data_IF_325775878834
#
_entry.id   IF_325775878834
#
_cell.length_a   1.000
_cell.length_b   1.000
_cell.length_c   1.000
_cell.angle_alpha   90.00
_cell.angle_beta   90.00
_cell.angle_gamma   90.00
#
_symmetry.space_group_name_H-M   'P 1'
#
loop_
_entity.id
_entity.type
_entity.pdbx_description
1 polymer ?
#
# COMPACT_ATOMS: atom_id res chain seq x y z
N UNK A 1 16.95 -1.08 11.56
CA UNK A 1 14.89 -1.62 11.93
C UNK A 1 14.80 -2.51 12.61
N UNK A 2 14.41 -2.62 13.67
CA UNK A 2 14.12 -4.23 14.10
C UNK A 2 12.47 -5.07 13.85
N UNK A 3 13.43 -5.73 12.78
CA UNK A 3 12.01 -6.34 11.79
C UNK A 3 11.38 -6.93 12.67
N UNK A 4 11.37 -7.41 13.79
CA UNK A 4 10.58 -8.25 14.85
C UNK A 4 9.36 -7.35 15.56
N UNK A 5 9.65 -5.72 14.98
CA UNK A 5 8.82 -5.42 16.02
C UNK A 5 7.70 -4.82 14.99
N UNK A 6 7.62 -5.12 13.35
CA UNK A 6 6.70 -5.46 12.91
C UNK A 6 5.52 -6.26 12.85
N UNK A 7 4.16 -5.52 13.14
CA UNK A 7 3.11 -6.14 13.02
C UNK A 7 2.07 -6.00 12.14
N UNK A 8 1.47 -7.18 11.61
CA UNK A 8 0.25 -6.86 10.32
C UNK A 8 -0.83 -6.54 11.35
N UNK A 9 -1.71 -5.48 10.87
CA UNK A 9 -2.87 -5.11 11.19
C UNK A 9 -3.91 -6.11 10.46
N UNK A 10 -3.66 -6.49 9.16
CA UNK A 10 -4.64 -7.55 8.60
C UNK A 10 -4.00 -8.20 7.89
N UNK A 11 -3.56 -9.50 8.32
CA UNK A 11 -2.92 -10.36 7.98
C UNK A 11 -3.19 -10.86 6.06
N UNK A 12 -2.15 -11.21 5.61
CA UNK A 12 -1.86 -11.40 4.19
C UNK A 12 -2.30 -12.70 3.91
N UNK A 13 -2.66 -13.66 2.90
CA UNK A 13 -2.97 -14.76 2.17
C UNK A 13 -1.42 -15.30 3.17
N UNK A 14 -0.43 -14.90 2.61
CA UNK A 14 1.04 -15.39 2.96
C UNK A 14 1.80 -14.65 3.18
N UNK A 15 2.97 -14.55 3.45
CA UNK A 15 4.08 -13.56 3.85
C UNK A 15 5.64 -14.01 4.05
N UNK A 16 6.81 -13.86 3.56
CA UNK A 16 7.97 -14.41 3.94
C UNK A 16 8.42 -13.52 4.15
N UNK A 17 9.54 -13.21 5.39
CA UNK A 17 10.61 -12.60 5.84
C UNK A 17 12.02 -13.08 5.80
N UNK A 18 12.76 -12.36 4.51
CA UNK A 18 14.43 -13.08 4.64
C UNK A 18 15.16 -11.94 3.95
N UNK A 19 16.00 -11.85 5.31
CA UNK A 19 17.12 -10.74 5.40
C UNK A 19 16.47 -9.40 5.49
N UNK A 20 16.72 -8.62 4.54
CA UNK A 20 15.87 -6.89 4.22
C UNK A 20 14.77 -7.12 3.32
N UNK A 21 14.43 -8.32 3.03
CA UNK A 21 13.15 -8.35 2.10
C UNK A 21 11.87 -9.09 2.60
N UNK A 22 10.85 -8.43 2.40
CA UNK A 22 9.33 -8.80 2.75
C UNK A 22 8.59 -9.07 1.61
N UNK A 23 8.23 -10.82 1.49
CA UNK A 23 6.90 -11.15 0.45
C UNK A 23 5.76 -10.91 0.95
N UNK A 24 4.84 -10.17 0.40
CA UNK A 24 3.16 -10.31 0.68
C UNK A 24 2.90 -10.83 -0.51
N UNK A 25 1.78 -11.80 0.01
CA UNK A 25 0.38 -12.25 -0.79
C UNK A 25 -1.03 -11.79 -0.63
N UNK A 26 -1.33 -11.26 -1.44
CA UNK A 26 -2.40 -10.86 -0.78
C UNK A 26 -3.54 -11.92 -0.81
N UNK A 27 -4.86 -11.42 -0.06
CA UNK A 27 -5.95 -12.71 -0.68
C UNK A 27 -6.54 -11.61 -1.57
N UNK A 28 -7.74 -12.26 -2.71
CA UNK A 28 -8.64 -11.66 -3.26
C UNK A 28 -9.39 -10.57 -2.58
N UNK A 29 -9.55 -9.73 -3.27
CA UNK A 29 -10.77 -7.96 -2.79
C UNK A 29 -9.99 -7.86 -1.50
N UNK A 30 -9.31 -7.43 -2.06
CA UNK A 30 -8.47 -6.60 -0.42
C UNK A 30 -7.72 -5.02 -0.57
N UNK A 31 -8.50 -3.97 -0.31
CA UNK A 31 -8.19 -2.77 -0.79
C UNK A 31 -8.19 -1.76 0.37
N UNK A 32 -7.74 -0.73 0.39
CA UNK A 32 -7.89 0.52 0.95
C UNK A 32 -8.33 2.10 0.38
N UNK A 33 -9.66 2.19 0.95
CA UNK A 33 -10.41 3.46 0.07
C UNK A 33 -11.55 3.66 1.34
N UNK A 34 -11.54 4.74 0.87
CA UNK A 34 -13.15 5.43 2.14
C UNK A 34 -13.75 6.68 1.15
N UNK A 35 -15.22 6.34 0.92
CA UNK A 35 -16.30 6.72 0.36
C UNK A 35 -16.16 7.16 -0.86
N UNK A 36 -15.28 8.27 -1.21
CA UNK A 36 -15.19 9.50 -2.13
C UNK A 36 -15.58 9.12 -3.43
N UNK A 37 -16.10 9.17 -3.81
CA UNK A 37 -16.84 9.18 -5.36
C UNK A 37 -17.10 7.34 -5.44
N UNK A 38 -17.02 6.50 -5.03
CA UNK A 38 -17.17 5.14 -5.24
C UNK A 38 -18.75 4.78 -3.93
N UNK A 39 -18.54 5.47 -2.84
CA UNK A 39 -19.21 5.53 -1.84
C UNK A 39 -19.27 4.47 -0.65
N UNK A 40 -18.43 3.06 -1.05
CA UNK A 40 -18.07 1.86 -0.91
C UNK A 40 -16.82 2.30 0.22
N UNK A 41 -16.91 1.48 1.22
CA UNK A 41 -15.63 1.92 2.41
C UNK A 41 -14.40 0.07 2.58
N UNK A 42 -13.57 -0.09 1.96
CA UNK A 42 -12.68 -1.32 1.58
C UNK A 42 -11.11 -0.73 2.98
N UNK A 43 -11.12 -1.80 4.40
CA UNK A 43 -9.98 -1.17 4.81
C UNK A 43 -9.65 -2.37 5.54
N UNK A 44 -9.47 -3.49 4.25
CA UNK A 44 -9.16 -4.50 4.31
C UNK A 44 -7.49 -5.14 3.76
N UNK A 45 -7.24 -3.98 3.24
CA UNK A 45 -5.67 -4.54 2.97
C UNK A 45 -4.53 -5.02 4.02
N UNK A 46 -3.47 -5.36 3.48
CA UNK A 46 -2.51 -6.13 4.29
C UNK A 46 -1.33 -5.08 4.70
N UNK A 47 -1.23 -4.65 6.08
CA UNK A 47 -0.54 -3.57 6.38
C UNK A 47 0.31 -3.86 7.33
N UNK A 48 1.58 -4.64 6.78
CA UNK A 48 2.86 -4.52 7.78
C UNK A 48 3.57 -3.30 8.86
N UNK A 49 3.24 -2.82 10.06
CA UNK A 49 3.96 -1.79 10.28
C UNK A 49 4.47 -2.08 11.53
N UNK A 50 5.33 -0.72 11.70
CA UNK A 50 6.00 -0.61 13.29
C UNK A 50 5.06 0.97 13.71
N UNK A 51 5.14 0.97 15.28
CA UNK A 51 4.95 2.19 15.72
C UNK A 51 6.47 2.94 16.15
N UNK A 52 6.18 4.47 16.39
CA UNK A 52 7.35 4.94 16.80
C UNK A 52 6.55 5.95 17.68
N UNK A 53 7.51 6.38 18.76
CA UNK A 53 7.11 7.85 19.42
C UNK A 53 7.73 9.01 18.89
N UNK A 54 8.73 8.97 17.99
CA UNK A 54 9.69 9.85 17.72
C UNK A 54 9.11 10.51 16.80
N UNK A 55 8.77 12.07 17.09
CA UNK A 55 7.85 12.66 16.45
C UNK A 55 8.62 13.46 14.68
N UNK A 56 9.97 13.01 13.93
CA UNK A 56 9.96 13.03 13.27
C UNK A 56 10.60 11.70 12.69
N UNK A 57 10.61 11.09 11.76
CA UNK A 57 11.34 9.95 11.14
C UNK A 57 11.30 9.80 9.57
N UNK A 58 11.89 8.98 8.97
CA UNK A 58 12.37 8.94 7.46
C UNK A 58 12.34 7.60 7.48
N UNK A 59 11.56 7.03 6.29
CA UNK A 59 12.15 5.34 6.08
C UNK A 59 12.20 5.54 4.70
N UNK A 60 12.78 4.54 3.94
CA UNK A 60 12.49 4.14 2.45
C UNK A 60 12.15 2.45 1.98
N UNK A 61 11.56 2.72 1.14
CA UNK A 61 11.12 1.11 1.52
C UNK A 61 11.08 1.04 -0.71
N UNK A 62 11.99 -0.34 -1.30
CA UNK A 62 11.90 -0.26 -2.06
C UNK A 62 10.81 -1.40 -2.56
N UNK A 63 9.54 -0.82 -3.95
CA UNK A 63 9.44 -1.74 -4.19
C UNK A 63 9.26 -2.63 -5.58
N UNK A 64 9.00 -3.95 -5.21
CA UNK A 64 9.27 -4.82 -6.79
C UNK A 64 7.69 -5.26 -6.60
N UNK A 65 7.33 -4.77 -8.16
CA UNK A 65 5.59 -5.22 -8.91
C UNK A 65 5.84 -6.00 -10.07
N UNK A 66 7.24 -6.59 -10.07
CA UNK A 66 7.24 -7.50 -11.67
C UNK A 66 5.99 -8.59 -11.66
N UNK A 67 5.50 -9.20 -10.33
CA UNK A 67 4.39 -10.45 -10.43
C UNK A 67 3.35 -9.33 -10.75
N UNK A 68 3.06 -7.80 -11.05
CA UNK A 68 1.19 -7.43 -11.02
C UNK A 68 0.87 -7.50 -12.51
N UNK A 69 0.15 -8.17 -12.51
CA UNK A 69 -0.62 -7.97 -14.09
C UNK A 69 -2.35 -8.01 -14.04
N UNK A 70 -3.09 -7.56 -12.75
CA UNK A 70 -4.32 -7.64 -12.41
C UNK A 70 -4.73 -5.85 -11.78
N UNK A 71 -5.58 -5.83 -12.93
CA UNK A 71 -6.37 -4.00 -12.23
C UNK A 71 -6.73 -3.64 -11.26
N UNK A 72 -5.88 -2.60 -10.52
CA UNK A 72 -5.87 -2.28 -8.98
C UNK A 72 -4.96 -2.74 -8.17
N UNK A 73 -4.09 -3.78 -8.43
CA UNK A 73 -3.13 -4.55 -8.19
C UNK A 73 -2.45 -3.31 -7.48
N UNK A 74 -1.89 -3.06 -6.29
CA UNK A 74 -1.14 -1.97 -5.36
C UNK A 74 -0.21 -2.76 -4.86
N UNK A 75 1.09 -1.58 -4.60
CA UNK A 75 2.50 -2.12 -3.83
C UNK A 75 2.86 -0.89 -3.41
N UNK A 76 3.19 -0.68 -2.63
CA UNK A 76 3.56 0.82 -1.94
C UNK A 76 4.17 0.51 0.07
N UNK A 77 3.74 1.92 0.56
CA UNK A 77 4.04 2.38 1.83
C UNK A 77 2.56 3.38 2.21
N UNK A 78 2.35 2.62 3.67
CA UNK A 78 1.19 2.97 4.30
C UNK A 78 2.08 3.76 5.63
N UNK A 79 1.05 4.98 6.07
CA UNK A 79 1.01 5.45 7.29
C UNK A 79 -0.39 5.19 8.07
N UNK A 80 -0.67 4.80 8.71
CA UNK A 80 -2.34 4.25 9.58
C UNK A 80 -2.08 4.39 10.85
N UNK A 81 -3.26 5.23 11.11
CA UNK A 81 -3.44 5.49 12.24
C UNK A 81 -4.80 4.59 12.61
N UNK A 82 -6.01 5.30 11.92
CA UNK A 82 -7.30 4.48 12.06
C UNK A 82 -7.71 3.97 10.61
N UNK A 83 -8.77 3.73 10.88
CA UNK A 83 -9.79 3.36 9.02
C UNK A 83 -9.93 4.69 8.64
N UNK A 84 -10.24 5.78 9.35
CA UNK A 84 -10.73 6.87 8.97
C UNK A 84 -9.64 7.90 8.42
N UNK A 85 -8.34 7.91 9.59
CA UNK A 85 -7.51 8.12 8.81
C UNK A 85 -5.67 7.83 8.70
N UNK A 86 -5.49 7.83 6.99
CA UNK A 86 -4.16 6.98 7.16
C UNK A 86 -3.94 7.67 5.51
N UNK A 87 -2.20 7.51 4.95
CA UNK A 87 -2.00 8.06 3.72
C UNK A 87 -1.49 6.63 3.31
N UNK A 88 -1.38 6.71 2.18
CA UNK A 88 -0.70 5.57 1.37
C UNK A 88 -0.10 6.02 0.06
N UNK A 89 0.95 5.29 -0.23
CA UNK A 89 1.61 5.86 -1.35
C UNK A 89 2.33 4.62 -2.31
N UNK A 90 1.97 4.13 -3.22
CA UNK A 90 1.85 3.21 -4.50
C UNK A 90 1.89 3.20 -5.51
N UNK A 91 2.73 2.43 -6.34
CA UNK A 91 1.86 1.84 -7.71
C UNK A 91 0.84 1.14 -7.21
N UNK A 92 -0.58 1.48 -8.72
CA UNK A 92 -1.54 0.95 -9.07
C UNK A 92 -1.80 0.01 -10.42
N UNK A 93 -1.03 -0.86 -10.69
CA UNK A 93 -1.50 -1.73 -12.32
C UNK A 93 -2.74 -1.39 -12.52
N UNK A 94 -2.81 -0.49 -13.79
CA UNK A 94 -3.83 -0.80 -14.70
C UNK A 94 -3.63 -1.58 -15.69
N UNK A 95 -3.20 -1.18 -16.48
CA UNK A 95 -3.12 -2.90 -18.10
C UNK A 95 -1.39 -2.65 -18.43
N UNK A 96 -0.88 -3.50 -19.80
CA UNK A 96 0.46 -3.85 -20.17
C UNK A 96 0.81 -2.47 -20.40
N UNK A 97 0.10 -1.34 -21.19
CA UNK A 97 0.72 -0.29 -21.43
C UNK A 97 1.20 0.81 -20.31
N UNK A 98 0.61 1.00 -19.57
CA UNK A 98 0.77 1.67 -18.08
C UNK A 98 0.20 1.45 -17.06
N UNK A 99 0.64 2.23 -15.71
CA UNK A 99 -0.12 2.06 -14.25
C UNK A 99 0.17 3.54 -13.73
N UNK A 100 -0.35 3.59 -12.40
CA UNK A 100 -0.57 4.84 -11.45
C UNK A 100 0.94 4.66 -10.83
N UNK A 101 1.53 5.87 -10.76
CA UNK A 101 2.06 6.46 -8.98
C UNK A 101 1.10 7.43 -8.40
N UNK A 102 0.89 7.14 -7.28
CA UNK A 102 -0.14 8.22 -6.45
C UNK A 102 -0.02 7.91 -5.30
N UNK A 103 -0.83 8.55 -4.61
CA UNK A 103 -1.11 8.66 -3.17
C UNK A 103 -2.46 9.15 -2.87
N UNK A 104 -2.66 8.11 -1.83
CA UNK A 104 -4.44 8.17 -1.43
C UNK A 104 -4.13 9.37 0.04
N UNK A 105 -4.55 10.52 0.44
CA UNK A 105 -5.18 10.45 1.59
C UNK A 105 -6.13 10.80 1.94
N UNK A 106 -6.24 9.97 3.08
CA UNK A 106 -7.62 9.38 3.82
C UNK A 106 -7.70 10.45 5.33
N UNK A 107 -8.99 11.67 5.40
CA UNK A 107 -9.08 12.28 6.18
C UNK A 107 -10.53 11.71 6.65
N UNK A 108 -10.80 11.68 8.25
CA UNK A 108 -12.09 11.71 8.30
C UNK A 108 -13.13 10.69 7.36
N UNK A 109 -12.31 9.73 7.34
CA UNK A 109 -13.32 8.67 6.72
C UNK A 109 -13.69 8.76 5.22
N UNK A 110 -12.63 9.94 4.37
CA UNK A 110 -12.60 10.30 3.21
C UNK A 110 -11.37 10.33 2.59
N UNK A 111 -11.44 9.65 1.37
CA UNK A 111 -9.85 9.08 0.56
C UNK A 111 -9.98 10.39 -0.27
N UNK A 112 -8.76 11.05 -0.73
CA UNK A 112 -8.14 12.19 -1.89
C UNK A 112 -7.11 11.57 -2.38
N UNK A 113 -7.32 11.06 -4.09
CA UNK A 113 -6.27 10.59 -4.74
C UNK A 113 -5.67 11.34 -5.86
N UNK A 114 -4.33 11.02 -5.53
CA UNK A 114 -3.51 12.09 -6.41
C UNK A 114 -2.47 10.99 -7.32
N UNK A 115 -2.92 10.96 -8.76
CA UNK A 115 -2.03 10.01 -9.24
C UNK A 115 -1.30 10.65 -10.95
N UNK A 116 -0.47 10.47 -10.93
CA UNK A 116 0.21 9.91 -12.24
C UNK A 116 0.28 9.34 -13.43
N UNK A 117 0.62 8.93 -14.45
CA UNK A 117 0.73 7.91 -15.68
C UNK A 117 2.09 7.72 -15.39
N UNK A 118 2.46 6.52 -14.93
CA UNK A 118 3.85 5.80 -15.61
C UNK A 118 3.85 4.47 -16.21
N UNK A 119 5.00 3.98 -16.98
CA UNK A 119 5.26 3.60 -18.16
C UNK A 119 5.01 2.01 -16.99
N UNK A 120 4.20 0.80 -17.73
CA UNK A 120 4.30 -0.48 -16.88
C UNK A 120 4.81 -1.17 -16.96
N UNK A 121 6.04 -1.49 -17.37
CA UNK A 121 7.69 -1.68 -17.52
C UNK A 121 8.48 -1.32 -16.38
N UNK A 122 7.92 0.07 -15.76
CA UNK A 122 8.41 0.53 -13.82
C UNK A 122 7.80 -0.33 -13.17
N UNK A 123 8.80 -1.57 -12.87
CA UNK A 123 8.67 -2.70 -12.37
C UNK A 123 9.07 -2.82 -10.59
N UNK A 124 10.37 -1.78 -10.33
CA UNK A 124 10.37 -1.27 -9.02
C UNK A 124 10.63 0.53 -8.85
N UNK A 125 10.81 0.98 -7.58
CA UNK A 125 10.38 2.17 -7.42
C UNK A 125 11.26 2.07 -5.77
#
# INVERSE_FOLDING_TARGET
>A
MDLNSLQWTREPAGFEVKGDTIVITTAPHTDLWQRTYYHFQNDNAPVLQMKTKEKFFSFVVKTDFTQSHQRFDQCGIVMYLDSENWLKGSVEYENEAFQHLGSVATNNGYSDWATTAIPADVKTM
#
